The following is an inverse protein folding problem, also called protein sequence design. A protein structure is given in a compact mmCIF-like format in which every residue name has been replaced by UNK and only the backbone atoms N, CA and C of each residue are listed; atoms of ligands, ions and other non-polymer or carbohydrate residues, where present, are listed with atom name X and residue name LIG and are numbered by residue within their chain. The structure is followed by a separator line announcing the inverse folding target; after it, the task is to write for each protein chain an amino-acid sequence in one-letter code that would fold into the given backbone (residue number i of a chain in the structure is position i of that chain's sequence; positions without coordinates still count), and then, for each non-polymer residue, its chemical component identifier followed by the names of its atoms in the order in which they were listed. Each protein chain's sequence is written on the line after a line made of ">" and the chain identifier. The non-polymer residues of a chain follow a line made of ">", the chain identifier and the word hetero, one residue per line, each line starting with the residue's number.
data_IF_576097844087
#
_entry.id   IF_576097844087
#
_cell.length_a   1.000
_cell.length_b   1.000
_cell.length_c   1.000
_cell.angle_alpha   90.00
_cell.angle_beta   90.00
_cell.angle_gamma   90.00
#
_symmetry.space_group_name_H-M   'P 1'
#
loop_
_entity.id
_entity.type
_entity.pdbx_description
1 polymer ?
#
# COMPACT_ATOMS: atom_id res chain seq x y z
N UNK A 1 19.00 6.76 -41.32
CA UNK A 1 18.70 6.86 -39.97
C UNK A 1 18.91 6.42 -38.72
N UNK A 2 19.46 6.74 -37.98
CA UNK A 2 19.79 6.46 -36.12
C UNK A 2 18.48 6.75 -35.50
N UNK A 3 17.91 5.57 -35.75
CA UNK A 3 17.10 5.24 -34.75
C UNK A 3 17.87 6.16 -33.37
N UNK A 4 17.54 6.95 -32.58
CA UNK A 4 17.56 7.96 -31.50
C UNK A 4 17.08 7.01 -30.16
N UNK A 5 18.12 6.11 -29.93
CA UNK A 5 18.16 5.54 -28.54
C UNK A 5 16.56 5.86 -27.40
N UNK A 6 15.78 5.74 -27.50
CA UNK A 6 14.62 6.04 -26.68
C UNK A 6 15.05 6.09 -24.85
N UNK A 7 15.33 6.96 -24.13
CA UNK A 7 15.37 6.62 -23.00
C UNK A 7 14.08 6.89 -22.36
N UNK A 8 13.01 6.13 -22.74
CA UNK A 8 11.65 6.29 -22.31
C UNK A 8 11.55 4.82 -21.47
N UNK A 9 11.15 4.69 -20.43
CA UNK A 9 10.76 2.97 -19.94
C UNK A 9 9.22 3.33 -20.05
N UNK A 10 8.78 1.64 -20.86
CA UNK A 10 7.32 1.26 -20.82
C UNK A 10 7.09 0.52 -19.54
N UNK A 11 5.71 1.22 -18.62
CA UNK A 11 5.65 1.07 -17.47
C UNK A 11 4.37 0.13 -18.06
N UNK A 12 4.09 -1.43 -17.53
CA UNK A 12 2.89 -2.09 -17.71
C UNK A 12 2.12 -2.76 -16.85
N UNK A 13 0.54 -2.29 -16.34
CA UNK A 13 0.47 -2.50 -14.99
C UNK A 13 -1.57 -2.25 -15.75
N UNK A 14 -2.24 -2.65 -14.47
CA UNK A 14 -3.28 -2.88 -14.33
C UNK A 14 -3.69 -1.71 -13.62
N UNK A 15 -2.97 -0.90 -12.74
CA UNK A 15 -2.94 -0.02 -11.35
C UNK A 15 -2.60 0.74 -11.88
N UNK A 16 -3.25 1.70 -12.71
CA UNK A 16 -3.52 3.40 -12.70
C UNK A 16 -4.66 4.16 -13.25
N UNK A 17 -4.82 5.21 -12.59
CA UNK A 17 -6.22 5.94 -12.56
C UNK A 17 -6.75 5.67 -13.60
N UNK A 18 -8.12 6.69 -13.84
CA UNK A 18 -8.69 7.31 -12.34
C UNK A 18 -8.97 6.14 -11.59
N UNK A 19 -9.26 4.99 -11.32
CA UNK A 19 -9.58 4.15 -10.57
C UNK A 19 -8.63 4.58 -9.32
N UNK A 20 -8.90 4.72 -7.65
CA UNK A 20 -8.27 4.65 -6.72
C UNK A 20 -8.08 3.65 -5.77
N UNK A 21 -7.30 3.06 -5.38
CA UNK A 21 -6.47 2.06 -4.30
C UNK A 21 -4.98 2.10 -4.15
N UNK A 22 -5.05 1.50 -3.24
CA UNK A 22 -3.00 1.36 -2.57
C UNK A 22 -1.82 0.81 -3.45
N UNK A 23 -2.73 -0.11 -4.53
CA UNK A 23 -1.24 -0.82 -5.58
C UNK A 23 -1.53 0.89 -6.34
N UNK A 24 -2.36 1.41 -7.04
CA UNK A 24 -2.54 2.66 -8.06
C UNK A 24 -1.82 3.43 -7.51
N UNK A 25 -2.13 3.84 -6.10
CA UNK A 25 -1.15 5.03 -5.16
C UNK A 25 0.24 5.09 -5.29
N UNK A 26 0.43 3.79 -5.42
CA UNK A 26 1.75 3.70 -5.41
C UNK A 26 2.83 3.92 -6.39
N UNK A 27 1.43 3.20 -7.44
CA UNK A 27 2.34 3.46 -8.95
C UNK A 27 2.61 4.23 -9.51
N UNK A 28 0.96 5.31 -9.10
CA UNK A 28 1.18 7.10 -9.30
C UNK A 28 2.06 7.15 -9.14
N UNK A 29 2.60 7.01 -7.39
CA UNK A 29 3.46 7.99 -6.86
C UNK A 29 5.17 8.22 -7.13
N UNK A 30 5.09 6.75 -7.35
CA UNK A 30 6.89 6.22 -8.48
C UNK A 30 6.58 7.18 -9.77
N UNK A 31 5.96 7.35 -10.54
CA UNK A 31 5.38 7.56 -11.29
C UNK A 31 5.49 9.12 -11.81
N UNK A 32 5.15 9.55 -11.16
CA UNK A 32 5.16 10.84 -11.25
C UNK A 32 6.20 11.81 -10.14
N UNK A 33 7.20 10.96 -9.96
CA UNK A 33 8.50 11.28 -9.12
C UNK A 33 9.73 10.72 -10.38
N UNK A 34 9.35 10.13 -11.33
CA UNK A 34 10.28 10.09 -12.44
C UNK A 34 10.55 11.36 -13.10
N UNK A 35 11.10 11.56 -14.42
CA UNK A 35 11.94 12.30 -14.96
C UNK A 35 10.71 12.37 -16.23
N UNK A 36 10.27 14.29 -16.12
CA UNK A 36 9.16 14.21 -17.09
C UNK A 36 9.31 13.41 -18.27
N UNK A 37 8.15 13.02 -19.39
CA UNK A 37 8.39 12.63 -20.56
C UNK A 37 9.16 11.06 -20.92
N UNK A 38 10.27 10.90 -19.30
CA UNK A 38 10.59 9.43 -19.60
C UNK A 38 9.67 8.38 -19.38
N UNK A 39 8.43 8.51 -19.18
CA UNK A 39 7.76 6.91 -19.00
C UNK A 39 6.45 7.26 -20.07
N UNK A 40 6.07 6.04 -20.81
CA UNK A 40 5.19 5.20 -21.27
C UNK A 40 4.07 4.53 -20.45
N UNK A 41 2.55 4.66 -19.87
CA UNK A 41 2.10 3.49 -19.53
C UNK A 41 1.38 2.75 -20.53
N UNK A 42 1.14 1.83 -20.41
CA UNK A 42 0.18 0.63 -20.81
C UNK A 42 -0.55 0.10 -19.88
N UNK A 43 -1.60 0.51 -19.81
CA UNK A 43 -2.64 0.10 -18.92
C UNK A 43 -4.25 -0.73 -19.83
N UNK A 44 -5.18 -1.42 -18.55
CA UNK A 44 -6.06 -1.85 -18.91
C UNK A 44 -7.25 -0.26 -19.74
N UNK A 45 -8.54 -0.32 -20.12
CA UNK A 45 -9.74 -0.10 -20.22
C UNK A 45 -10.05 0.33 -19.02
N UNK A 46 -10.40 1.71 -18.66
CA UNK A 46 -11.53 2.21 -17.80
C UNK A 46 -12.39 3.04 -18.23
N UNK A 47 -13.51 3.82 -17.57
CA UNK A 47 -14.57 4.43 -18.24
C UNK A 47 -14.41 6.02 -17.82
N UNK A 48 -14.49 7.02 -18.26
CA UNK A 48 -14.43 8.42 -18.61
C UNK A 48 -12.80 8.54 -17.94
N UNK A 49 -11.55 8.09 -18.85
CA UNK A 49 -10.34 8.29 -19.26
C UNK A 49 -9.47 9.32 -19.59
N UNK A 50 -10.23 10.36 -20.45
CA UNK A 50 -9.78 10.72 -21.89
C UNK A 50 -8.86 12.37 -21.17
N UNK A 51 -9.76 13.11 -19.90
CA UNK A 51 -9.24 14.21 -19.20
C UNK A 51 -8.46 13.71 -18.46
N UNK A 52 -8.36 12.72 -17.79
CA UNK A 52 -6.92 12.14 -16.85
C UNK A 52 -5.68 11.77 -17.83
N UNK A 53 -5.87 10.77 -18.80
CA UNK A 53 -5.00 10.62 -19.80
C UNK A 53 -3.88 11.99 -20.12
N UNK A 54 -4.79 13.32 -20.35
CA UNK A 54 -4.17 14.47 -21.30
C UNK A 54 -4.21 15.16 -20.16
N UNK A 55 -4.41 14.74 -18.27
CA UNK A 55 -3.59 15.63 -17.48
C UNK A 55 -2.49 14.87 -17.62
N UNK A 56 -2.30 13.97 -16.96
CA UNK A 56 -1.08 13.01 -17.25
C UNK A 56 -0.15 13.12 -17.98
N UNK A 57 -0.12 13.57 -19.44
CA UNK A 57 0.83 14.13 -20.36
C UNK A 57 0.79 15.12 -20.53
N UNK A 58 -0.16 16.40 -19.69
CA UNK A 58 0.41 17.82 -19.50
C UNK A 58 1.19 17.91 -18.46
N UNK A 59 0.70 17.22 -17.29
CA UNK A 59 1.55 17.52 -16.25
C UNK A 59 2.84 17.04 -16.09
N UNK A 60 2.95 15.79 -16.56
CA UNK A 60 4.04 14.73 -16.27
C UNK A 60 4.76 14.31 -18.00
N UNK A 61 4.50 14.74 -18.77
CA UNK A 61 4.72 14.32 -19.91
C UNK A 61 4.46 12.68 -20.25
N UNK A 62 3.37 12.17 -19.28
CA UNK A 62 3.33 10.82 -19.45
C UNK A 62 2.29 10.41 -20.51
N UNK A 63 2.66 9.61 -21.98
CA UNK A 63 2.17 9.24 -22.81
C UNK A 63 1.08 7.69 -21.94
N UNK A 64 -0.21 7.77 -22.05
CA UNK A 64 -1.15 6.70 -21.74
C UNK A 64 -1.51 5.81 -22.80
N UNK A 65 -1.30 4.52 -22.63
CA UNK A 65 -1.91 3.98 -24.23
C UNK A 65 -2.89 2.89 -23.67
N UNK A 66 -4.14 2.78 -23.16
CA UNK A 66 -5.03 1.87 -22.88
C UNK A 66 -5.47 0.81 -23.74
N UNK A 67 -5.11 -0.42 -23.46
CA UNK A 67 -5.83 -1.30 -24.22
C UNK A 67 -7.06 -1.88 -23.75
N UNK A 68 -7.95 -2.39 -24.98
CA UNK A 68 -9.43 -3.20 -24.87
C UNK A 68 -9.77 -3.22 -23.77
N UNK A 69 -8.74 -4.12 -23.26
CA UNK A 69 -9.35 -5.28 -21.99
C UNK A 69 -9.56 -4.14 -20.65
N UNK A 70 -10.70 -5.05 -19.86
CA UNK A 70 -10.87 -4.24 -18.63
C UNK A 70 -9.84 -4.73 -17.67
N UNK A 71 -8.93 -5.62 -18.01
CA UNK A 71 -8.08 -6.45 -17.02
C UNK A 71 -6.76 -7.27 -18.25
N UNK A 72 -5.55 -6.41 -17.81
CA UNK A 72 -4.46 -7.24 -18.44
C UNK A 72 -4.19 -8.28 -17.97
N UNK A 73 -4.16 -9.37 -18.99
CA UNK A 73 -3.83 -10.65 -18.80
C UNK A 73 -2.28 -10.78 -19.65
N UNK A 74 -1.51 -11.64 -19.48
CA UNK A 74 -0.76 -12.31 -20.33
C UNK A 74 -0.38 -12.47 -21.94
N UNK A 75 -1.85 -12.71 -22.31
CA UNK A 75 -2.22 -13.41 -23.63
C UNK A 75 -1.54 -12.74 -24.75
N UNK A 76 -1.29 -13.69 -25.49
CA UNK A 76 -0.73 -13.48 -26.99
C UNK A 76 -1.09 -12.26 -27.61
N UNK A 77 -2.57 -11.82 -27.30
CA UNK A 77 -2.81 -10.38 -27.90
C UNK A 77 -2.11 -9.16 -27.21
N UNK A 78 -2.47 -9.25 -26.27
CA UNK A 78 -1.91 -8.55 -25.10
C UNK A 78 0.06 -8.53 -25.07
N UNK A 79 0.24 -9.41 -25.25
CA UNK A 79 1.99 -9.59 -25.15
C UNK A 79 2.27 -8.92 -26.64
N UNK A 80 1.79 -9.63 -27.75
CA UNK A 80 1.93 -8.97 -28.83
C UNK A 80 1.94 -7.13 -29.33
N UNK A 81 0.86 -6.82 -28.30
CA UNK A 81 0.33 -5.24 -28.23
C UNK A 81 1.82 -4.88 -27.73
N UNK A 82 1.80 -5.00 -26.51
CA UNK A 82 3.06 -4.44 -25.65
C UNK A 82 4.62 -4.72 -26.72
N UNK A 83 4.99 -5.72 -27.31
CA UNK A 83 6.28 -6.23 -28.01
C UNK A 83 5.97 -5.28 -29.20
N UNK A 84 4.98 -4.73 -29.63
CA UNK A 84 5.02 -3.74 -30.93
C UNK A 84 5.42 -2.51 -30.18
N UNK A 85 4.98 -2.11 -29.14
CA UNK A 85 5.01 -0.74 -28.79
C UNK A 85 7.17 -0.85 -28.24
N UNK A 86 7.45 -1.57 -28.19
CA UNK A 86 8.41 -1.78 -27.50
C UNK A 86 9.73 -1.96 -28.56
N UNK A 87 9.42 -2.73 -29.86
CA UNK A 87 10.33 -2.73 -31.02
C UNK A 87 9.64 -1.01 -31.92
N UNK A 88 8.45 -0.70 -31.83
CA UNK A 88 8.55 0.04 -32.91
C UNK A 88 9.32 2.31 -32.31
N UNK A 89 8.78 1.86 -30.50
CA UNK A 89 9.37 2.70 -30.69
C UNK A 89 11.13 2.80 -29.26
N UNK A 90 11.69 1.94 -29.94
CA UNK A 90 12.91 1.35 -29.17
C UNK A 90 13.08 1.05 -27.89
N UNK A 91 12.28 1.08 -27.21
CA UNK A 91 12.32 0.54 -25.68
C UNK A 91 12.87 0.00 -24.92
N UNK A 92 14.21 0.36 -24.62
CA UNK A 92 15.32 -0.51 -23.97
C UNK A 92 14.32 -0.92 -22.58
N UNK A 93 13.75 -0.04 -21.55
CA UNK A 93 13.49 -0.63 -20.30
C UNK A 93 12.12 -0.54 -20.20
N UNK A 94 11.50 -1.69 -19.54
CA UNK A 94 10.29 -2.46 -19.20
C UNK A 94 9.89 -2.21 -17.75
N UNK A 95 8.91 -1.62 -17.04
CA UNK A 95 8.50 -1.72 -15.77
C UNK A 95 6.79 -2.84 -15.66
N UNK A 96 7.09 -3.65 -15.02
CA UNK A 96 5.52 -4.53 -14.94
C UNK A 96 5.24 -3.60 -13.37
N UNK A 97 3.99 -2.94 -13.40
CA UNK A 97 3.38 -2.28 -12.35
C UNK A 97 2.49 -3.43 -11.53
N UNK A 98 2.80 -4.77 -11.61
CA UNK A 98 2.63 -6.52 -10.42
C UNK A 98 3.57 -7.40 -11.58
N UNK A 99 4.13 -8.07 -11.08
CA UNK A 99 4.73 -8.76 -11.08
C UNK A 99 4.11 -10.19 -12.00
N UNK A 100 3.26 -10.50 -11.02
CA UNK A 100 2.37 -12.32 -11.27
C UNK A 100 0.69 -11.19 -12.00
N UNK A 101 0.22 -11.29 -12.76
CA UNK A 101 0.83 -12.12 -13.90
C UNK A 101 1.58 -11.57 -14.90
N UNK A 102 1.41 -10.30 -14.81
CA UNK A 102 2.08 -9.49 -16.46
C UNK A 102 3.79 -10.05 -16.36
N UNK A 103 4.61 -9.82 -15.67
CA UNK A 103 5.90 -10.15 -15.81
C UNK A 103 6.18 -11.85 -16.47
N UNK A 104 4.88 -12.46 -17.19
CA UNK A 104 5.40 -13.61 -17.58
C UNK A 104 5.57 -13.13 -18.80
N UNK A 105 4.98 -12.22 -19.71
CA UNK A 105 5.19 -11.06 -21.08
C UNK A 105 7.16 -10.82 -20.80
N UNK A 106 7.45 -11.18 -20.31
CA UNK A 106 9.29 -10.54 -20.09
C UNK A 106 10.13 -11.22 -21.34
N UNK A 107 10.01 -12.28 -21.57
CA UNK A 107 10.48 -13.25 -22.64
C UNK A 107 10.44 -12.75 -23.64
N UNK A 108 8.88 -12.73 -24.03
CA UNK A 108 8.51 -12.29 -25.40
C UNK A 108 8.89 -10.28 -25.76
N UNK A 109 9.16 -9.59 -24.47
CA UNK A 109 9.36 -8.32 -24.43
C UNK A 109 10.69 -8.18 -24.89
N UNK A 110 11.55 -9.27 -23.99
CA UNK A 110 13.21 -9.30 -24.51
C UNK A 110 13.49 -9.91 -26.15
N UNK A 111 12.40 -10.52 -26.74
CA UNK A 111 12.76 -10.44 -28.24
C UNK A 111 12.42 -9.10 -28.75
N UNK A 112 11.51 -8.23 -28.37
CA UNK A 112 11.46 -7.40 -28.99
C UNK A 112 12.46 -6.03 -28.78
N UNK A 113 13.22 -6.14 -28.33
CA UNK A 113 14.47 -5.02 -28.01
C UNK A 113 14.45 -4.66 -26.42
N UNK A 114 13.72 -5.65 -25.29
CA UNK A 114 13.99 -5.15 -24.09
C UNK A 114 15.03 -5.20 -23.37
N UNK A 115 16.31 -4.39 -22.83
CA UNK A 115 17.26 -4.76 -22.48
C UNK A 115 17.56 -5.04 -20.57
N UNK A 116 16.44 -4.38 -20.41
CA UNK A 116 16.24 -4.07 -18.88
C UNK A 116 14.61 -4.33 -18.56
N UNK A 117 13.98 -5.56 -17.55
CA UNK A 117 12.84 -5.61 -17.45
C UNK A 117 12.92 -5.78 -15.64
N UNK A 118 12.32 -4.77 -14.91
CA UNK A 118 12.01 -4.56 -13.49
C UNK A 118 10.60 -5.07 -13.47
N UNK A 119 9.95 -5.88 -12.36
CA UNK A 119 8.55 -6.05 -11.91
C UNK A 119 8.37 -5.73 -10.29
N UNK A 120 7.46 -4.84 -10.13
CA UNK A 120 7.11 -4.66 -9.03
C UNK A 120 6.32 -5.44 -8.05
N UNK A 121 6.35 -6.20 -6.74
CA UNK A 121 5.34 -6.94 -5.82
C UNK A 121 4.77 -6.08 -4.93
N UNK A 122 3.38 -6.20 -4.61
CA UNK A 122 2.46 -5.56 -3.62
C UNK A 122 2.25 -6.27 -2.49
N UNK A 123 2.71 -7.70 -2.34
CA UNK A 123 2.25 -8.85 -1.36
C UNK A 123 1.24 -9.89 -1.62
N UNK A 124 0.40 -9.64 -2.62
CA UNK A 124 -0.08 -10.47 -3.32
C UNK A 124 0.25 -11.97 -4.00
N UNK A 125 1.71 -10.90 -4.42
CA UNK A 125 2.72 -12.44 -5.02
C UNK A 125 2.99 -13.52 -3.72
N UNK A 126 2.85 -13.04 -2.34
CA UNK A 126 3.06 -14.16 -1.12
C UNK A 126 2.07 -15.18 -1.49
N UNK A 127 0.28 -15.14 -1.96
CA UNK A 127 0.03 -16.17 -2.25
C UNK A 127 0.43 -17.43 -3.61
N UNK A 128 0.93 -16.19 -4.92
CA UNK A 128 1.54 -17.19 -5.84
C UNK A 128 3.11 -18.06 -5.21
N UNK A 129 3.76 -17.11 -4.44
CA UNK A 129 4.75 -18.09 -3.90
C UNK A 129 4.61 -19.61 -3.41
N UNK A 130 3.46 -19.41 -2.68
CA UNK A 130 3.11 -20.52 -1.86
C UNK A 130 2.17 -21.44 -2.55
N UNK A 131 1.01 -21.34 -3.79
CA UNK A 131 0.23 -22.02 -3.96
C UNK A 131 0.33 -22.73 -5.71
N UNK A 132 1.08 -24.22 -5.95
CA UNK A 132 1.30 -24.66 -6.81
C UNK A 132 0.11 -24.42 -8.10
N UNK A 133 -0.02 -24.44 -9.05
CA UNK A 133 1.78 -24.15 -9.83
C UNK A 133 1.83 -22.42 -10.12
N UNK A 134 1.08 -21.68 -9.71
CA UNK A 134 1.73 -20.20 -9.51
C UNK A 134 2.82 -20.00 -9.04
N UNK A 135 3.84 -20.69 -7.94
CA UNK A 135 4.69 -20.78 -7.56
C UNK A 135 5.69 -20.77 -9.04
N UNK A 136 5.63 -21.77 -9.72
CA UNK A 136 6.59 -22.12 -11.02
C UNK A 136 6.11 -21.07 -11.78
N UNK A 137 5.09 -20.47 -12.30
CA UNK A 137 5.23 -19.07 -12.59
C UNK A 137 5.68 -18.06 -12.37
N UNK A 138 5.72 -17.98 -11.17
CA UNK A 138 6.72 -16.63 -10.67
C UNK A 138 7.78 -16.96 -10.51
N UNK A 139 8.56 -18.02 -10.37
CA UNK A 139 9.40 -18.60 -10.75
C UNK A 139 10.21 -18.24 -11.91
N UNK A 140 9.63 -18.69 -13.24
CA UNK A 140 9.47 -18.29 -14.41
C UNK A 140 9.80 -16.79 -14.61
N UNK A 141 8.70 -15.79 -14.07
CA UNK A 141 8.82 -14.64 -13.85
C UNK A 141 10.07 -13.85 -13.81
N UNK A 142 10.54 -14.15 -12.39
CA UNK A 142 11.49 -14.27 -11.52
C UNK A 142 13.32 -14.37 -12.17
N UNK A 143 12.99 -15.47 -13.06
CA UNK A 143 14.13 -16.19 -14.19
C UNK A 143 14.22 -14.90 -15.36
N UNK A 144 12.93 -14.55 -15.66
CA UNK A 144 13.22 -13.42 -17.49
C UNK A 144 13.12 -12.04 -16.92
N UNK A 145 13.17 -11.60 -15.16
CA UNK A 145 13.16 -10.30 -15.20
C UNK A 145 14.71 -10.33 -14.86
N UNK A 146 15.14 -9.28 -14.83
CA UNK A 146 16.43 -8.18 -13.84
C UNK A 146 16.51 -8.10 -12.76
N UNK A 147 15.32 -7.49 -12.40
CA UNK A 147 14.72 -7.82 -10.83
C UNK A 147 13.13 -7.57 -10.30
N UNK A 148 13.05 -8.54 -9.50
CA UNK A 148 11.73 -8.39 -8.58
C UNK A 148 11.60 -7.59 -7.48
N UNK A 149 10.77 -6.78 -7.28
CA UNK A 149 10.79 -5.62 -5.78
C UNK A 149 10.29 -6.28 -4.95
N UNK A 150 10.55 -5.84 -3.79
CA UNK A 150 9.40 -6.55 -2.11
C UNK A 150 9.40 -4.88 -1.84
N UNK A 151 8.32 -5.04 -0.78
CA UNK A 151 8.26 -3.76 -0.20
C UNK A 151 8.80 -4.02 1.59
N UNK A 152 9.06 -5.27 2.13
CA UNK A 152 9.01 -5.57 3.65
C UNK A 152 9.66 -6.68 3.57
N UNK A 153 10.40 -6.82 4.68
CA UNK A 153 10.99 -8.17 4.88
C UNK A 153 10.37 -9.25 4.74
N UNK A 154 9.09 -9.50 5.00
CA UNK A 154 7.69 -10.80 4.82
C UNK A 154 7.85 -10.44 3.94
N UNK A 155 7.66 -10.05 3.04
CA UNK A 155 7.27 -10.50 1.37
C UNK A 155 8.56 -10.58 0.94
N UNK A 156 10.01 -10.14 0.96
CA UNK A 156 10.85 -10.52 0.29
C UNK A 156 11.15 -12.30 0.58
N UNK A 157 11.33 -12.54 2.27
CA UNK A 157 11.14 -13.78 2.89
C UNK A 157 10.11 -14.35 1.80
N UNK A 158 8.72 -14.37 1.85
CA UNK A 158 8.13 -15.14 1.19
C UNK A 158 8.36 -15.55 -0.32
N UNK A 159 8.30 -14.43 -0.83
CA UNK A 159 8.36 -14.63 -2.28
C UNK A 159 9.78 -15.61 -3.13
N UNK A 160 11.08 -14.97 -2.15
CA UNK A 160 12.22 -15.89 -2.22
C UNK A 160 12.34 -17.15 -2.42
N UNK A 161 11.33 -17.39 -1.45
CA UNK A 161 11.33 -19.02 -1.35
C UNK A 161 10.57 -19.60 -3.18
N UNK A 162 10.04 -19.65 -3.56
CA UNK A 162 9.43 -19.78 -5.18
C UNK A 162 10.42 -19.16 -5.97
N UNK A 163 11.40 -18.42 -5.92
CA UNK A 163 12.28 -18.16 -6.88
C UNK A 163 14.02 -18.97 -7.15
N UNK A 164 15.17 -18.73 -8.08
CA UNK A 164 15.91 -19.06 -8.15
C UNK A 164 16.60 -18.15 -6.80
N UNK A 165 18.52 -19.15 -6.80
CA UNK A 165 19.14 -18.48 -5.51
C UNK A 165 19.52 -17.00 -6.56
N UNK A 166 19.41 -17.16 -7.85
CA UNK A 166 19.97 -15.60 -8.85
C UNK A 166 19.37 -14.66 -8.37
N UNK A 167 17.81 -15.48 -9.01
CA UNK A 167 16.47 -14.02 -8.90
C UNK A 167 16.39 -13.45 -7.55
N UNK A 168 16.42 -14.88 -6.62
CA UNK A 168 16.15 -13.94 -5.00
C UNK A 168 17.30 -13.06 -4.18
N UNK A 169 18.18 -13.35 -4.95
CA UNK A 169 19.42 -11.95 -4.31
C UNK A 169 19.26 -10.87 -5.19
N UNK A 170 18.65 -11.04 -6.60
CA UNK A 170 18.94 -9.98 -7.12
C UNK A 170 17.49 -8.55 -7.13
N UNK A 171 16.80 -9.11 -5.93
CA UNK A 171 15.37 -8.37 -5.41
C UNK A 171 15.99 -7.49 -4.95
N UNK A 172 14.91 -6.45 -4.91
CA UNK A 172 15.31 -5.04 -4.57
C UNK A 172 14.58 -4.53 -3.64
N UNK A 173 14.42 -3.85 -2.68
CA UNK A 173 13.80 -3.24 -1.75
C UNK A 173 12.75 -1.93 -2.75
N UNK A 174 11.77 -1.77 -3.11
CA UNK A 174 11.15 -0.38 -3.45
C UNK A 174 9.86 -0.78 -2.74
N UNK A 175 9.12 0.43 -1.94
CA UNK A 175 8.46 0.61 -0.85
C UNK A 175 7.68 1.84 -1.34
N UNK A 176 6.32 2.22 -0.82
CA UNK A 176 5.65 3.17 -1.20
C UNK A 176 5.71 4.34 -0.19
N UNK A 177 6.42 5.68 -0.74
CA UNK A 177 6.83 6.97 0.04
C UNK A 177 5.46 7.52 0.64
N UNK A 178 6.01 8.26 1.61
CA UNK A 178 5.22 8.92 2.41
C UNK A 178 5.04 10.63 1.94
N UNK A 179 4.24 11.27 1.62
CA UNK A 179 4.27 12.96 1.55
C UNK A 179 4.07 13.28 2.84
N UNK A 180 5.20 13.70 3.72
CA UNK A 180 5.01 13.78 4.57
C UNK A 180 4.48 15.26 5.16
N UNK A 181 4.96 16.08 4.12
CA UNK A 181 3.94 17.79 4.35
C UNK A 181 2.74 17.49 4.35
N UNK A 182 2.22 16.95 3.50
CA UNK A 182 0.45 16.13 3.44
C UNK A 182 -0.23 15.65 4.77
N UNK A 183 0.52 15.08 5.28
CA UNK A 183 0.14 15.11 6.74
C UNK A 183 0.77 15.51 7.80
N UNK A 184 1.78 16.43 7.78
CA UNK A 184 1.86 17.64 8.83
C UNK A 184 1.03 18.76 8.86
N UNK A 185 0.28 19.16 8.03
CA UNK A 185 -0.58 20.58 7.40
C UNK A 185 -1.92 20.11 7.91
N UNK A 186 -2.73 18.96 8.50
CA UNK A 186 -3.76 18.56 8.60
C UNK A 186 -4.29 19.36 9.52
N UNK A 187 -6.02 19.85 9.53
CA UNK A 187 -6.63 20.39 10.65
C UNK A 187 -7.50 19.50 11.11
N UNK A 188 -6.52 18.88 12.24
CA UNK A 188 -7.64 17.97 13.17
C UNK A 188 -8.27 18.60 13.78
N UNK A 189 -7.96 19.62 13.99
CA UNK A 189 -8.93 20.48 15.73
C UNK A 189 -10.60 20.73 15.09
N UNK A 190 -10.56 21.84 14.20
CA UNK A 190 -11.96 21.55 13.41
C UNK A 190 -12.78 20.56 13.24
N UNK A 191 -11.65 19.89 12.58
CA UNK A 191 -12.43 18.01 12.40
C UNK A 191 -13.09 17.50 13.52
N UNK A 192 -12.03 18.04 14.45
CA UNK A 192 -12.61 17.21 16.29
C UNK A 192 -13.96 17.50 16.68
N UNK A 193 -13.93 19.00 16.62
CA UNK A 193 -15.07 19.75 17.09
C UNK A 193 -16.13 19.06 16.35
N UNK A 194 -16.29 19.34 15.14
CA UNK A 194 -17.25 19.11 14.07
C UNK A 194 -17.74 17.47 14.30
N UNK A 195 -16.82 16.52 14.71
CA UNK A 195 -17.45 14.82 15.20
C UNK A 195 -17.76 15.27 16.39
N UNK A 196 -17.34 16.02 17.39
CA UNK A 196 -18.07 15.72 19.19
C UNK A 196 -16.99 15.01 19.73
N UNK A 197 -15.62 15.42 19.32
CA UNK A 197 -14.60 14.60 19.67
C UNK A 197 -13.71 15.14 20.93
N UNK A 198 -13.81 16.66 21.07
CA UNK A 198 -12.78 17.35 21.32
C UNK A 198 -12.52 17.18 23.01
N UNK A 199 -13.15 16.46 23.77
CA UNK A 199 -13.24 15.82 25.43
C UNK A 199 -13.25 14.14 25.41
N UNK A 200 -12.84 13.64 23.92
CA UNK A 200 -12.80 12.17 23.38
C UNK A 200 -10.83 12.11 23.89
N UNK A 201 -10.62 10.37 24.09
CA UNK A 201 -9.80 9.90 23.83
C UNK A 201 -9.54 8.62 22.42
N UNK A 202 -9.25 9.09 21.50
CA UNK A 202 -9.63 8.73 19.78
C UNK A 202 -8.68 7.94 20.02
N UNK A 203 -9.34 6.41 18.91
CA UNK A 203 -8.36 5.49 18.68
C UNK A 203 -8.93 5.44 17.20
N UNK A 204 -8.25 5.46 16.06
CA UNK A 204 -8.42 5.68 14.69
C UNK A 204 -8.05 4.60 14.08
N UNK A 205 -8.96 4.43 13.25
CA UNK A 205 -9.11 2.90 12.39
C UNK A 205 -8.91 3.27 10.88
N UNK A 206 -7.95 3.73 10.11
CA UNK A 206 -8.72 3.68 8.57
C UNK A 206 -8.08 2.53 7.79
N UNK A 207 -9.13 2.20 6.84
CA UNK A 207 -8.68 1.09 5.69
C UNK A 207 -10.17 0.72 5.31
N UNK A 208 -9.99 -0.20 4.06
CA UNK A 208 -11.11 -0.95 4.14
C UNK A 208 -11.64 -2.03 4.86
N UNK A 209 -13.18 -1.97 4.86
CA UNK A 209 -13.83 -2.79 6.04
C UNK A 209 -13.92 -4.04 5.75
N UNK A 210 -12.93 -4.84 5.83
CA UNK A 210 -12.89 -6.37 5.58
C UNK A 210 -11.98 -6.93 6.89
N UNK A 211 -12.46 -8.54 6.67
CA UNK A 211 -12.13 -9.34 7.97
C UNK A 211 -10.61 -8.88 8.14
N UNK A 212 -9.98 -9.02 7.27
CA UNK A 212 -8.17 -9.08 7.72
C UNK A 212 -7.96 -7.78 8.26
N UNK A 213 -8.61 -6.58 8.09
CA UNK A 213 -8.36 -5.79 8.90
C UNK A 213 -8.36 -5.64 10.12
N UNK A 214 -9.07 -6.14 11.00
CA UNK A 214 -8.97 -6.65 11.91
C UNK A 214 -9.97 -5.33 13.19
N UNK A 215 -11.12 -4.69 12.25
CA UNK A 215 -11.80 -3.73 12.87
C UNK A 215 -12.81 -4.64 13.98
N UNK A 216 -13.20 -5.84 13.74
CA UNK A 216 -14.26 -6.39 14.62
C UNK A 216 -13.80 -6.75 15.63
N UNK A 217 -12.26 -7.39 15.98
CA UNK A 217 -11.64 -7.33 17.22
C UNK A 217 -11.19 -6.23 17.69
N UNK A 218 -11.18 -5.09 17.54
CA UNK A 218 -11.07 -3.71 17.93
C UNK A 218 -12.94 -3.74 18.72
N UNK A 219 -13.87 -3.38 17.88
CA UNK A 219 -14.42 -3.25 18.82
C UNK A 219 -14.84 -4.44 19.67
N UNK A 220 -14.88 -6.01 19.86
CA UNK A 220 -14.50 -5.92 20.62
C UNK A 220 -13.48 -6.11 21.70
N UNK A 221 -12.59 -5.66 21.65
CA UNK A 221 -11.66 -4.89 22.82
C UNK A 221 -12.43 -3.50 23.57
N UNK A 222 -13.27 -2.74 22.60
CA UNK A 222 -13.81 -1.54 23.44
C UNK A 222 -14.82 -1.90 24.65
N UNK A 223 -15.10 -2.74 25.01
CA UNK A 223 -15.73 -2.62 26.63
C UNK A 223 -14.35 -2.88 27.29
N UNK A 224 -13.20 -3.33 27.31
CA UNK A 224 -12.54 -3.47 28.40
C UNK A 224 -11.54 -2.11 28.36
N UNK A 225 -11.27 -1.47 27.48
CA UNK A 225 -10.75 -0.14 27.13
C UNK A 225 -11.70 0.63 27.57
N UNK A 226 -13.37 1.16 27.33
CA UNK A 226 -14.16 2.12 28.11
C UNK A 226 -14.17 1.53 29.93
N UNK A 227 -14.00 0.50 30.42
CA UNK A 227 -13.98 -0.04 31.17
C UNK A 227 -12.79 0.89 32.83
N UNK A 228 -11.82 1.26 31.61
CA UNK A 228 -10.46 1.62 32.24
C UNK A 228 -10.13 3.63 31.61
N UNK A 229 -11.15 3.68 30.51
CA UNK A 229 -10.71 4.80 29.95
C UNK A 229 -12.16 5.30 29.58
N UNK A 230 -13.19 5.66 30.51
CA UNK A 230 -14.14 6.14 29.48
C UNK A 230 -14.52 6.76 28.43
N UNK A 231 -13.66 7.76 28.68
CA UNK A 231 -13.83 8.78 27.51
C UNK A 231 -13.50 8.28 25.79
N UNK A 232 -12.79 7.41 25.51
CA UNK A 232 -12.59 6.54 24.58
C UNK A 232 -13.24 6.51 23.88
N UNK A 233 -12.79 6.60 22.39
CA UNK A 233 -13.87 6.70 21.22
C UNK A 233 -13.33 6.10 19.94
N UNK A 234 -13.96 5.24 19.25
CA UNK A 234 -13.11 4.69 18.19
C UNK A 234 -14.03 4.64 16.94
N UNK A 235 -12.99 5.73 15.77
CA UNK A 235 -13.16 6.22 14.72
C UNK A 235 -12.99 5.17 13.70
N UNK A 236 -13.85 4.61 12.52
CA UNK A 236 -14.00 3.86 12.14
C UNK A 236 -13.70 4.85 10.77
N UNK A 237 -13.04 4.91 9.74
CA UNK A 237 -12.95 5.34 8.07
C UNK A 237 -12.75 4.67 7.23
N UNK A 238 -13.62 4.11 6.50
CA UNK A 238 -13.38 3.76 5.25
C UNK A 238 -14.78 2.98 5.03
N UNK A 239 -14.91 2.32 3.72
CA UNK A 239 -15.88 1.24 3.82
C UNK A 239 -15.40 0.15 3.32
N UNK A 240 -16.63 -0.83 2.66
CA UNK A 240 -16.03 -2.37 2.61
C UNK A 240 -17.43 -3.00 2.98
N UNK A 241 -17.64 -4.40 2.35
CA UNK A 241 -18.29 -5.40 2.64
C UNK A 241 -18.60 -6.32 3.84
N UNK A 242 -17.87 -5.38 4.75
CA UNK A 242 -17.41 -6.63 6.20
C UNK A 242 -18.61 -5.09 7.30
N UNK A 243 -18.56 -4.07 6.50
CA UNK A 243 -19.45 -2.60 7.67
C UNK A 243 -20.71 -3.20 8.49
N UNK A 244 -21.57 -3.95 7.86
CA UNK A 244 -22.84 -4.18 8.12
C UNK A 244 -22.48 -5.42 9.73
N UNK A 245 -21.30 -6.52 9.52
CA UNK A 245 -20.80 -7.01 10.64
C UNK A 245 -20.03 -6.38 11.71
N UNK A 246 -19.74 -5.08 11.01
CA UNK A 246 -19.30 -4.28 11.87
C UNK A 246 -20.62 -3.55 13.01
N UNK A 247 -21.25 -2.94 12.51
CA UNK A 247 -22.56 -2.45 12.99
C UNK A 247 -23.25 -3.16 14.10
N UNK A 248 -23.26 -4.97 13.59
CA UNK A 248 -23.89 -5.62 14.40
C UNK A 248 -23.06 -5.75 15.43
N UNK A 249 -21.85 -5.66 15.31
CA UNK A 249 -21.02 -6.15 16.56
C UNK A 249 -20.79 -4.80 17.61
N UNK A 250 -21.12 -3.39 17.21
CA UNK A 250 -21.30 -2.33 18.17
C UNK A 250 -22.94 -2.57 18.81
N UNK A 251 -23.98 -3.07 18.00
CA UNK A 251 -24.93 -3.05 18.54
C UNK A 251 -25.26 -4.39 19.93
N UNK A 252 -24.72 -5.10 19.50
CA UNK A 252 -24.02 -6.39 20.39
C UNK A 252 -23.27 -5.80 21.52
N UNK A 253 -22.83 -5.05 21.73
CA UNK A 253 -21.90 -4.50 22.88
C UNK A 253 -22.47 -3.30 23.40
N UNK A 254 -23.45 -2.85 22.78
CA UNK A 254 -23.69 -1.51 23.36
C UNK A 254 -22.65 -0.05 22.90
N UNK A 255 -22.03 0.02 21.83
CA UNK A 255 -20.97 0.89 21.78
C UNK A 255 -21.89 2.10 20.68
N UNK A 256 -22.69 2.20 20.51
CA UNK A 256 -23.61 3.08 19.54
C UNK A 256 -22.58 4.52 19.74
N UNK A 257 -22.43 4.81 21.28
CA UNK A 257 -21.85 6.60 21.34
C UNK A 257 -20.44 6.61 21.47
N UNK A 258 -19.87 5.13 21.36
CA UNK A 258 -18.41 5.08 21.24
C UNK A 258 -17.65 4.98 20.07
N UNK A 259 -18.48 4.20 18.92
CA UNK A 259 -17.89 3.89 17.92
C UNK A 259 -18.26 4.90 16.88
N UNK A 260 -18.04 5.53 15.98
CA UNK A 260 -18.25 6.20 14.88
C UNK A 260 -17.74 5.65 13.63
N UNK A 261 -19.05 5.37 12.50
CA UNK A 261 -18.57 4.81 10.99
C UNK A 261 -18.72 6.00 10.14
N UNK A 262 -17.20 6.99 9.51
CA UNK A 262 -17.48 7.77 8.70
C UNK A 262 -17.62 7.62 7.29
N UNK A 263 -17.37 6.36 6.96
CA UNK A 263 -17.26 5.91 5.53
C UNK A 263 -16.14 6.28 4.81
N UNK A 264 -16.05 6.12 3.04
CA UNK A 264 -15.37 6.38 2.53
C UNK A 264 -14.85 8.15 2.50
N UNK A 265 -13.44 8.54 2.61
CA UNK A 265 -13.24 9.85 2.49
C UNK A 265 -12.06 10.01 1.27
N UNK A 266 -11.98 11.00 0.77
CA UNK A 266 -11.25 11.58 -0.50
C UNK A 266 -9.75 11.64 0.03
N UNK A 267 -8.52 11.16 -0.32
CA UNK A 267 -6.96 11.50 -0.42
C UNK A 267 -6.62 12.44 0.30
N UNK A 268 -7.20 13.79 -0.29
CA UNK A 268 -6.54 14.84 0.23
C UNK A 268 -7.02 15.30 1.73
N UNK A 269 -8.52 14.69 2.65
CA UNK A 269 -8.79 14.54 3.49
C UNK A 269 -8.03 13.20 4.52
N UNK A 270 -7.60 12.66 4.03
CA UNK A 270 -6.97 11.30 5.29
C UNK A 270 -6.32 11.76 5.88
N UNK A 271 -5.35 13.17 5.92
CA UNK A 271 -4.73 13.66 7.04
C UNK A 271 -5.38 13.84 8.43
N UNK A 272 -5.92 14.40 8.01
CA UNK A 272 -7.16 15.37 8.83
C UNK A 272 -7.70 14.36 9.88
N UNK A 273 -8.29 13.18 9.09
CA UNK A 273 -9.34 11.85 9.75
C UNK A 273 -8.55 11.28 10.62
N UNK A 274 -7.21 11.06 10.10
CA UNK A 274 -5.86 10.60 11.00
C UNK A 274 -5.44 11.12 12.18
N UNK A 275 -4.94 12.68 12.05
CA UNK A 275 -4.38 13.52 12.93
C UNK A 275 -5.67 13.64 13.91
N UNK A 276 -7.00 13.37 13.80
CA UNK A 276 -8.47 13.84 14.80
C UNK A 276 -7.67 12.34 15.87
N UNK A 277 -7.16 11.39 15.64
CA UNK A 277 -6.64 10.23 16.79
C UNK A 277 -5.94 10.31 18.20
N UNK A 278 -5.80 10.01 18.88
CA UNK A 278 -4.41 10.26 19.54
C UNK A 278 -3.08 8.90 19.22
N UNK A 279 -4.38 7.68 18.86
CA UNK A 279 -3.38 6.42 18.77
C UNK A 279 -3.97 5.85 17.44
N UNK A 280 -3.33 5.45 16.45
CA UNK A 280 -3.89 4.73 15.81
C UNK A 280 -3.65 3.06 15.60
N UNK A 281 -5.15 2.59 15.28
CA UNK A 281 -4.57 1.05 15.67
C UNK A 281 -5.84 0.47 14.74
N UNK A 282 -4.99 -0.75 13.81
CA UNK A 282 -5.57 -2.07 13.14
C UNK A 282 -5.31 -2.52 12.88
N UNK A 283 -5.87 -3.79 14.21
CA UNK A 283 -5.05 -5.21 14.64
C UNK A 283 -5.15 -5.75 13.26
N UNK A 284 -4.55 -6.07 12.22
CA UNK A 284 -4.90 -6.49 11.25
C UNK A 284 -4.60 -8.05 11.15
N UNK A 285 -4.89 -9.21 10.88
CA UNK A 285 -5.01 -10.51 10.50
C UNK A 285 -4.26 -11.21 9.66
N UNK A 286 -3.84 -12.69 9.26
CA UNK A 286 -3.99 -13.11 8.19
C UNK A 286 -4.70 -13.99 8.28
N UNK A 287 -5.26 -14.44 7.24
CA UNK A 287 -6.28 -15.75 6.75
C UNK A 287 -5.88 -16.59 6.15
N UNK A 288 -6.49 -17.66 5.65
CA UNK A 288 -6.73 -18.92 5.13
C UNK A 288 -4.89 -19.46 4.99
N UNK A 289 -4.55 -19.84 6.15
CA UNK A 289 -3.13 -20.24 6.62
C UNK A 289 -2.02 -19.21 5.81
N UNK A 290 -2.04 -17.72 6.16
CA UNK A 290 -1.45 -16.76 5.54
C UNK A 290 -1.01 -16.90 4.03
N UNK A 291 -2.48 -17.19 3.26
CA UNK A 291 -2.87 -16.87 1.38
C UNK A 291 -3.30 -15.43 1.74
N UNK A 292 -4.09 -15.12 2.13
CA UNK A 292 -4.85 -13.59 2.65
C UNK A 292 -3.70 -12.60 3.81
N UNK A 293 -2.97 -11.47 3.59
CA UNK A 293 -2.13 -11.26 4.12
C UNK A 293 -2.19 -9.53 4.18
N UNK A 294 -1.15 -8.91 4.86
CA UNK A 294 -1.53 -7.39 4.63
C UNK A 294 -0.10 -7.65 4.08
N UNK A 295 0.30 -6.60 2.99
CA UNK A 295 1.35 -6.55 1.98
C UNK A 295 2.11 -5.75 2.86
N UNK A 296 1.62 -4.79 3.55
CA UNK A 296 2.89 -3.84 3.74
C UNK A 296 2.11 -2.74 4.98
N UNK A 297 0.81 -2.26 4.84
CA UNK A 297 -0.40 -1.53 5.40
C UNK A 297 0.43 -0.41 5.31
N UNK A 298 0.52 0.61 4.27
CA UNK A 298 1.33 1.70 4.19
C UNK A 298 0.56 2.88 5.07
N UNK A 299 -0.82 3.39 6.02
CA UNK A 299 -1.60 3.68 6.39
C UNK A 299 -1.08 3.25 8.03
N UNK A 300 -0.35 2.36 8.27
CA UNK A 300 0.86 2.73 9.34
C UNK A 300 2.00 3.78 9.31
N UNK A 301 2.08 3.73 8.00
CA UNK A 301 3.17 4.93 8.06
C UNK A 301 2.54 5.70 8.25
N UNK A 302 1.53 6.23 7.54
CA UNK A 302 0.61 7.41 7.34
C UNK A 302 0.25 7.86 8.32
N UNK A 303 -0.47 7.28 9.63
CA UNK A 303 -0.02 7.06 10.95
C UNK A 303 0.83 7.84 11.74
N UNK A 304 1.89 7.54 11.76
CA UNK A 304 3.08 7.75 12.47
C UNK A 304 3.42 8.76 11.91
N UNK A 305 3.43 8.99 10.45
CA UNK A 305 3.46 10.50 9.84
C UNK A 305 2.78 11.34 10.26
N UNK A 306 1.57 11.31 10.98
CA UNK A 306 0.60 12.51 11.54
C UNK A 306 1.38 12.32 13.08
N UNK A 307 2.33 11.71 13.32
CA UNK A 307 2.84 11.42 14.89
C UNK A 307 2.15 10.88 15.84
N UNK A 308 1.45 9.60 15.41
CA UNK A 308 0.30 8.92 16.46
C UNK A 308 1.35 7.62 16.41
N UNK A 309 1.27 7.27 17.53
CA UNK A 309 1.85 6.40 17.89
C UNK A 309 0.69 4.76 17.25
N UNK A 310 1.18 3.64 16.52
CA UNK A 310 0.96 2.31 16.25
C UNK A 310 0.34 1.21 16.75
N UNK A 311 -0.78 1.28 16.85
CA UNK A 311 -1.20 -0.68 16.90
C UNK A 311 -1.35 -1.57 15.90
N UNK A 312 -0.40 -2.24 15.60
CA UNK A 312 -0.25 -3.03 14.12
C UNK A 312 -0.72 -4.45 14.75
N UNK A 313 -1.50 -5.49 13.66
CA UNK A 313 -1.73 -6.76 13.43
C UNK A 313 -0.38 -7.50 12.89
N UNK A 314 -0.40 -8.70 13.61
CA UNK A 314 0.80 -9.29 12.98
C UNK A 314 0.21 -9.79 12.23
N UNK A 315 0.32 -9.74 10.60
CA UNK A 315 -0.24 -9.81 9.20
C UNK A 315 0.48 -9.49 8.52
N UNK A 316 1.45 -10.41 7.82
CA UNK A 316 2.23 -10.34 6.54
C UNK A 316 3.05 -9.58 7.09
N UNK A 317 3.37 -8.36 6.28
CA UNK A 317 4.14 -7.22 6.23
C UNK A 317 4.17 -5.83 7.30
N UNK A 318 2.54 -6.25 7.42
CA UNK A 318 1.95 -5.32 8.66
C UNK A 318 3.25 -4.81 9.92
N UNK A 319 3.89 -6.03 10.43
CA UNK A 319 5.50 -5.53 11.47
C UNK A 319 6.18 -5.02 10.92
N UNK A 320 6.57 -4.87 9.29
CA UNK A 320 7.63 -3.94 8.47
C UNK A 320 7.25 -2.62 8.61
N UNK A 321 6.09 -2.09 9.26
CA UNK A 321 5.31 -1.03 8.79
C UNK A 321 5.70 -0.20 10.42
N UNK A 322 6.37 -0.91 11.20
CA UNK A 322 6.15 -0.42 12.90
C UNK A 322 7.67 -1.02 13.32
N UNK A 323 8.19 -0.16 14.37
CA UNK A 323 9.30 -0.44 15.26
C UNK A 323 8.78 -0.78 16.75
N UNK A 324 8.70 -1.79 16.67
CA UNK A 324 8.13 -2.70 17.77
C UNK A 324 8.72 -1.99 18.98
N UNK A 325 7.89 -1.18 20.30
CA UNK A 325 8.40 -0.40 21.25
C UNK A 325 8.56 0.84 21.34
N UNK A 326 8.98 1.25 20.08
CA UNK A 326 9.80 2.61 19.37
C UNK A 326 8.74 3.63 18.78
N UNK A 327 8.26 2.80 17.92
CA UNK A 327 6.62 3.82 16.84
C UNK A 327 5.53 3.15 17.30
N UNK A 328 5.35 2.05 18.19
CA UNK A 328 4.04 1.50 18.25
C UNK A 328 4.47 0.01 18.83
N UNK A 329 3.29 -0.77 18.79
CA UNK A 329 3.16 -2.03 19.01
C UNK A 329 2.50 -3.08 17.97
N UNK A 330 2.90 -4.28 17.91
CA UNK A 330 2.59 -5.27 16.88
C UNK A 330 1.96 -6.08 18.08
N UNK A 331 0.59 -6.73 17.52
CA UNK A 331 0.14 -7.62 17.99
C UNK A 331 -0.44 -8.53 17.41
N UNK A 332 -1.23 -9.47 18.14
CA UNK A 332 -1.93 -10.90 17.76
C UNK A 332 -3.17 -10.23 17.18
N UNK A 333 -3.26 -9.97 15.78
CA UNK A 333 -4.95 -9.40 15.78
C UNK A 333 -6.10 -9.99 16.02
N UNK A 334 -6.39 -11.12 16.61
CA UNK A 334 -7.08 -11.87 16.88
C UNK A 334 -7.19 -11.83 18.62
N UNK A 335 -6.24 -11.74 19.49
CA UNK A 335 -6.19 -10.99 20.53
C UNK A 335 -6.74 -10.14 21.32
N UNK A 336 -8.29 -9.84 21.89
CA UNK A 336 -8.86 -8.62 21.94
C UNK A 336 -8.24 -8.20 23.16
N UNK A 337 -7.75 -8.91 24.11
CA UNK A 337 -7.07 -8.44 25.35
C UNK A 337 -5.93 -7.92 25.05
N UNK A 338 -5.08 -8.22 24.68
CA UNK A 338 -3.41 -7.64 23.75
C UNK A 338 -4.13 -6.18 23.31
N UNK A 339 -5.10 -6.22 22.14
CA UNK A 339 -5.18 -5.27 21.65
C UNK A 339 -5.55 -4.08 22.64
N UNK A 340 -6.72 -4.49 23.33
CA UNK A 340 -7.15 -3.25 24.49
C UNK A 340 -5.79 -3.11 25.48
N UNK A 341 -5.26 -3.94 26.13
CA UNK A 341 -4.06 -3.66 26.94
C UNK A 341 -3.21 -2.37 26.76
N UNK A 342 -2.61 -2.71 24.73
CA UNK A 342 -1.79 -1.64 24.33
C UNK A 342 -2.62 -0.11 24.09
N UNK A 343 -3.82 -0.15 23.93
CA UNK A 343 -4.66 0.48 23.43
C UNK A 343 -4.76 1.62 24.69
N UNK A 344 -5.30 0.88 26.07
CA UNK A 344 -5.22 1.82 27.45
C UNK A 344 -4.07 2.30 28.04
N UNK A 345 -2.64 1.07 27.68
CA UNK A 345 -1.53 1.87 28.07
C UNK A 345 -1.31 3.21 27.06
N UNK A 346 -1.69 2.76 25.89
CA UNK A 346 -1.07 4.23 25.03
C UNK A 346 -2.42 5.80 25.59
N UNK A 347 -3.65 4.73 25.75
CA UNK A 347 -4.76 6.44 26.11
C UNK A 347 -4.05 6.83 27.48
N UNK A 348 -3.62 6.10 28.23
CA UNK A 348 -3.34 7.16 30.05
C UNK A 348 -1.79 7.47 30.15
N UNK A 349 -0.96 6.89 29.10
CA UNK A 349 0.44 7.42 29.42
C UNK A 349 0.75 8.21 28.07
N UNK A 350 0.40 9.90 28.56
CA UNK A 350 0.35 10.51 27.63
C UNK A 350 2.13 11.21 26.96
N UNK A 351 3.19 10.58 28.52
CA UNK A 351 4.29 10.70 28.16
C UNK A 351 4.61 9.92 26.58
N UNK A 352 4.25 8.52 26.95
CA UNK A 352 4.59 7.21 25.97
C UNK A 352 4.22 7.16 24.97
N UNK A 353 2.31 7.66 24.90
CA UNK A 353 2.48 8.14 23.39
C UNK A 353 2.98 9.68 22.64
N UNK A 354 3.34 10.50 23.39
CA UNK A 354 4.18 11.40 22.52
C UNK A 354 5.47 10.83 22.37
N UNK A 355 6.50 10.62 22.74
CA UNK A 355 7.08 9.87 22.88
C UNK A 355 7.63 8.86 21.77
N UNK A 356 6.27 7.76 21.48
CA UNK A 356 6.48 6.94 20.18
C UNK A 356 5.83 7.66 18.98
N UNK A 357 4.82 9.00 18.95
CA UNK A 357 4.55 9.51 17.87
C UNK A 357 5.52 10.18 17.23
N UNK A 358 6.54 10.91 18.05
CA UNK A 358 7.73 11.71 17.89
C UNK A 358 8.62 10.87 16.83
N UNK A 359 8.79 9.49 17.58
CA UNK A 359 9.68 8.40 16.65
C UNK A 359 9.06 7.99 15.88
N UNK A 360 8.16 7.77 15.67
CA UNK A 360 7.81 7.38 14.11
C UNK A 360 7.78 8.66 13.42
N UNK A 361 7.39 9.54 13.30
CA UNK A 361 7.28 10.83 12.45
C UNK A 361 8.86 10.91 12.32
N UNK A 362 9.66 11.18 12.75
CA UNK A 362 11.15 11.11 12.85
C UNK A 362 11.63 10.14 12.09
N UNK A 363 11.39 8.44 11.85
CA UNK A 363 11.72 7.43 11.31
C UNK A 363 10.75 7.49 9.86
N UNK A 364 9.82 7.96 9.63
CA UNK A 364 8.77 8.40 8.37
C UNK A 364 9.53 9.15 7.68
N UNK A 365 10.35 10.58 8.41
CA UNK A 365 10.79 11.64 7.83
C UNK A 365 12.24 11.21 7.20
N UNK A 366 13.05 10.00 7.87
CA UNK A 366 14.15 9.19 8.00
C UNK A 366 14.14 8.56 6.71
N UNK A 367 13.58 7.57 6.53
CA UNK A 367 13.60 6.32 5.98
C UNK A 367 11.81 5.95 4.71
N UNK A 368 11.10 6.67 4.92
CA UNK A 368 10.10 6.76 4.50
C UNK A 368 9.41 7.57 2.86
N UNK A 369 10.46 8.96 3.16
CA UNK A 369 9.83 9.72 2.12
C UNK A 369 9.63 9.45 1.23
N UNK A 370 8.95 9.83 -0.05
CA UNK A 370 8.90 9.49 -1.29
C UNK A 370 9.88 9.65 -1.97
N UNK A 371 11.10 10.85 -1.88
CA UNK A 371 12.13 11.22 -2.86
C UNK A 371 13.62 10.03 -2.56
N UNK A 372 13.43 8.91 -1.05
CA UNK A 372 14.09 7.73 -1.41
C UNK A 372 13.63 6.79 -1.82
N UNK A 373 12.46 6.33 -2.23
CA UNK A 373 11.92 5.57 -3.23
C UNK A 373 11.90 5.91 -4.39
N UNK A 374 11.24 6.87 -4.50
CA UNK A 374 11.34 7.03 -6.15
C UNK A 374 12.79 7.16 -6.67
N UNK A 375 13.76 7.40 -6.06
CA UNK A 375 15.14 7.76 -6.30
C UNK A 375 15.69 6.38 -6.77
N UNK A 376 15.45 5.31 -5.40
CA UNK A 376 15.90 4.05 -5.77
C UNK A 376 15.44 3.58 -7.29
N UNK A 377 14.38 3.31 -6.95
CA UNK A 377 12.95 2.76 -8.68
C UNK A 377 13.76 3.29 -9.41
N UNK A 378 14.05 4.80 -9.71
CA UNK A 378 14.64 5.76 -11.60
C UNK A 378 16.21 5.10 -11.05
N UNK A 379 16.64 4.74 -9.97
CA UNK A 379 18.43 4.18 -9.78
C UNK A 379 17.79 2.35 -11.05
N UNK A 380 16.70 1.47 -10.11
CA UNK A 380 17.43 0.15 -10.57
C UNK A 380 16.26 0.15 -11.89
N UNK A 381 15.22 1.20 -12.87
CA UNK A 381 15.00 1.15 -14.10
C UNK A 381 16.41 1.82 -15.39
N UNK A 382 17.58 1.98 -14.99
CA UNK A 382 18.50 2.52 -15.39
C UNK A 382 19.90 1.74 -15.15
N UNK A 383 20.22 0.92 -14.40
CA UNK A 383 21.44 0.19 -14.24
C UNK A 383 21.01 -0.95 -15.41
#
# INVERSE_FOLDING_TARGET
>A
MEHAVSNKTLFVTNDFGPRAGGIETFIIGLIQRLPKSSIIVYTSAQEETAHYDAQWLRDFGVEVIRDKAKILLPTPRVSRAVARIVSQQGIKTVAFGAAAPLGWMSSTLRKAGALRIVALTHGHEVWWAKVFPFNLILRRIGSTTDSLTYLGDFTRTAISKALTAKSASAMQKIAPGIDIEHFMEADAKSLRQSLGLCEKKVIVSVGRLVHRKGQDFLIESMPQILAQVPEAHLLLVGEGPYRAHLEKLVMKHSLEQSVSFIGRIQYKDLPSYICVGDIFAMPSRSRFGGLEVEGLGIVYLEASACGLPVIAGASGGAPDAVIEGVTGFVVDGTNTELIANRAIQLLLDEKLRRDMGSAGRAWIEKEWHWAIWAGKFSELLTR
#
